data_IF_797836743583
#
_entry.id   IF_797836743583
#
_cell.length_a   1.000
_cell.length_b   1.000
_cell.length_c   1.000
_cell.angle_alpha   90.00
_cell.angle_beta   90.00
_cell.angle_gamma   90.00
#
_symmetry.space_group_name_H-M   'P 1'
#
loop_
_entity.id
_entity.type
_entity.pdbx_description
1 polymer ?
#
# COMPACT_ATOMS: atom_id res chain seq x y z
N UNK A 1 -24.84 -22.48 18.14
CA UNK A 1 -26.16 -21.09 18.04
C UNK A 1 -25.45 -20.28 16.84
N UNK A 2 -26.80 -19.38 16.83
CA UNK A 2 -26.45 -18.54 15.75
C UNK A 2 -25.89 -17.39 16.33
N UNK A 3 -25.69 -17.07 17.57
CA UNK A 3 -24.74 -16.29 18.13
C UNK A 3 -23.40 -16.47 17.37
N UNK A 4 -23.01 -17.67 17.74
CA UNK A 4 -21.76 -18.07 16.96
C UNK A 4 -21.36 -17.54 15.74
N UNK A 5 -22.57 -17.92 14.66
CA UNK A 5 -22.26 -17.46 13.13
C UNK A 5 -22.24 -16.24 13.13
N UNK A 6 -22.80 -15.39 13.93
CA UNK A 6 -22.67 -13.63 13.68
C UNK A 6 -21.61 -13.76 14.03
N UNK A 7 -21.09 -14.10 15.40
CA UNK A 7 -19.46 -13.67 15.82
C UNK A 7 -18.63 -13.97 14.33
N UNK A 8 -18.29 -15.25 13.92
CA UNK A 8 -17.72 -15.43 12.87
C UNK A 8 -17.82 -14.51 11.70
N UNK A 9 -19.37 -14.31 11.51
CA UNK A 9 -19.38 -13.60 10.30
C UNK A 9 -19.04 -12.01 10.04
N UNK A 10 -19.49 -11.64 11.72
CA UNK A 10 -18.58 -10.33 11.58
C UNK A 10 -17.29 -9.69 11.49
N UNK A 11 -16.72 -11.31 12.16
CA UNK A 11 -15.08 -11.27 12.09
C UNK A 11 -14.54 -11.67 10.71
N UNK A 12 -14.60 -12.22 9.83
CA UNK A 12 -14.39 -12.16 8.73
C UNK A 12 -15.01 -10.60 7.92
N UNK A 13 -16.24 -10.09 7.73
CA UNK A 13 -16.37 -8.86 7.32
C UNK A 13 -15.38 -7.98 7.64
N UNK A 14 -15.26 -7.60 9.00
CA UNK A 14 -14.02 -7.02 9.50
C UNK A 14 -12.45 -7.03 8.97
N UNK A 15 -12.15 -8.33 8.82
CA UNK A 15 -10.86 -9.00 8.16
C UNK A 15 -10.79 -8.69 7.13
N UNK A 16 -12.31 -8.45 6.14
CA UNK A 16 -12.21 -8.09 4.85
C UNK A 16 -12.30 -6.74 4.64
N UNK A 17 -12.58 -5.83 5.59
CA UNK A 17 -12.62 -4.72 5.15
C UNK A 17 -10.99 -4.18 5.51
N UNK A 18 -10.43 -4.77 6.62
CA UNK A 18 -8.94 -3.99 6.60
C UNK A 18 -8.08 -4.86 5.34
N UNK A 19 -8.27 -5.67 4.71
CA UNK A 19 -7.44 -6.45 3.31
C UNK A 19 -8.02 -5.50 2.57
N UNK A 20 -9.60 -4.90 2.48
CA UNK A 20 -9.24 -4.28 1.18
C UNK A 20 -9.30 -2.46 1.41
N UNK A 21 -8.96 -2.22 2.33
CA UNK A 21 -8.49 -0.74 2.81
C UNK A 21 -7.07 -1.25 2.36
N UNK A 22 -5.98 -2.18 3.01
CA UNK A 22 -5.02 -1.87 2.88
C UNK A 22 -4.29 -2.18 1.01
N UNK A 23 -5.50 -3.25 0.10
CA UNK A 23 -5.42 -3.81 -1.02
C UNK A 23 -5.88 -2.20 -1.90
N UNK A 24 -5.88 -1.12 -1.06
CA UNK A 24 -6.41 0.24 -2.06
C UNK A 24 -5.06 0.53 -2.98
N UNK A 25 -4.20 0.95 -2.25
CA UNK A 25 -2.66 1.43 -2.78
C UNK A 25 -2.24 0.33 -4.20
N UNK A 26 -2.56 -1.20 -3.83
CA UNK A 26 -2.18 -2.00 -4.64
C UNK A 26 -3.31 -1.95 -5.95
N UNK A 27 -4.60 -1.98 -5.96
CA UNK A 27 -5.25 -1.56 -6.83
C UNK A 27 -5.04 -0.45 -7.79
N UNK A 28 -4.71 0.50 -7.16
CA UNK A 28 -4.36 2.27 -7.80
C UNK A 28 -3.17 1.70 -8.01
N UNK A 29 -2.17 1.06 -8.29
CA UNK A 29 -0.81 0.51 -8.77
C UNK A 29 -1.39 -0.60 -9.96
N UNK A 30 -1.82 -1.38 -10.11
CA UNK A 30 -2.71 -2.08 -10.92
C UNK A 30 -3.44 -1.61 -11.92
N UNK A 31 -4.30 -0.65 -11.91
CA UNK A 31 -4.95 0.31 -12.86
C UNK A 31 -3.69 1.09 -13.66
N UNK A 32 -2.64 1.49 -12.78
CA UNK A 32 -2.02 2.30 -13.56
C UNK A 32 -0.60 1.89 -13.91
N UNK A 33 -0.44 0.41 -14.17
CA UNK A 33 0.66 -0.09 -14.78
C UNK A 33 0.77 -0.08 -15.86
N UNK A 34 0.21 -0.31 -16.71
CA UNK A 34 -0.09 0.00 -18.48
C UNK A 34 0.89 1.03 -18.85
N UNK A 35 1.54 0.46 -19.81
CA UNK A 35 2.61 0.99 -21.11
C UNK A 35 2.12 2.18 -21.52
N UNK A 36 0.98 2.14 -21.92
CA UNK A 36 0.51 3.16 -22.67
C UNK A 36 0.44 4.59 -22.53
N UNK A 37 0.80 5.14 -21.00
CA UNK A 37 1.04 6.22 -20.46
C UNK A 37 2.45 6.87 -20.59
N UNK A 38 3.61 5.63 -21.68
CA UNK A 38 5.02 6.20 -21.29
C UNK A 38 4.66 6.11 -23.55
N UNK A 39 3.92 6.22 -23.98
CA UNK A 39 4.23 6.54 -25.11
C UNK A 39 3.70 7.77 -25.50
N UNK A 40 4.40 8.84 -27.35
CA UNK A 40 3.94 9.81 -27.30
C UNK A 40 2.65 10.27 -28.12
N UNK A 41 1.91 11.19 -27.85
CA UNK A 41 2.55 12.49 -26.78
C UNK A 41 2.21 12.30 -25.32
N UNK A 42 1.56 11.40 -24.73
CA UNK A 42 1.33 11.47 -23.77
C UNK A 42 2.11 11.10 -22.72
N UNK A 43 3.23 10.46 -23.03
CA UNK A 43 4.25 10.61 -21.58
C UNK A 43 4.94 11.57 -21.39
N UNK A 44 4.85 12.56 -22.67
CA UNK A 44 5.95 13.82 -22.46
C UNK A 44 4.34 14.52 -21.98
N UNK A 45 3.94 14.67 -21.47
CA UNK A 45 2.80 15.55 -21.40
C UNK A 45 2.53 15.28 -19.87
N UNK A 46 2.36 13.61 -19.48
CA UNK A 46 2.40 13.44 -18.12
C UNK A 46 3.53 13.72 -17.41
N UNK A 47 4.56 13.46 -18.42
CA UNK A 47 6.25 13.97 -17.44
C UNK A 47 5.86 15.55 -17.11
N UNK A 48 5.91 16.29 -18.11
CA UNK A 48 5.49 17.93 -17.83
C UNK A 48 4.86 18.18 -16.78
N UNK A 49 3.53 17.31 -16.54
CA UNK A 49 2.49 17.31 -15.16
C UNK A 49 3.44 17.34 -14.13
N UNK A 50 4.15 16.53 -14.48
CA UNK A 50 4.99 15.75 -12.64
C UNK A 50 5.98 16.81 -12.36
N UNK A 51 7.02 17.17 -13.64
CA UNK A 51 8.12 18.10 -13.40
C UNK A 51 7.40 19.47 -12.74
N UNK A 52 5.99 20.01 -13.20
CA UNK A 52 5.65 20.96 -12.52
C UNK A 52 4.99 20.85 -11.10
N UNK A 53 4.41 20.03 -10.94
CA UNK A 53 4.18 19.22 -9.92
C UNK A 53 5.13 19.08 -9.32
N UNK A 54 6.18 18.70 -8.99
CA UNK A 54 7.69 18.76 -8.24
C UNK A 54 7.74 20.33 -7.96
N UNK A 55 7.99 21.15 -9.24
CA UNK A 55 8.62 22.65 -8.92
C UNK A 55 7.95 23.26 -8.25
N UNK A 56 6.21 23.21 -8.55
CA UNK A 56 5.14 23.75 -7.46
C UNK A 56 5.39 23.61 -6.14
N UNK A 57 5.70 21.93 -5.79
CA UNK A 57 5.48 21.80 -4.20
C UNK A 57 6.82 22.20 -3.66
N UNK A 58 7.87 22.25 -4.65
CA UNK A 58 9.39 22.45 -4.07
C UNK A 58 9.58 24.33 -3.81
N UNK A 59 9.03 24.80 -4.77
CA UNK A 59 9.14 26.45 -4.61
C UNK A 59 8.04 27.34 -4.26
N UNK A 60 6.71 26.64 -4.00
CA UNK A 60 5.42 26.77 -3.80
C UNK A 60 4.80 27.50 -2.44
N UNK A 61 4.65 27.51 -2.02
CA UNK A 61 3.63 28.54 -0.72
C UNK A 61 2.35 27.24 -0.95
N UNK A 62 2.47 25.76 -0.07
CA UNK A 62 1.68 24.65 -0.42
C UNK A 62 0.55 24.58 0.74
N UNK A 63 -0.10 23.80 0.99
CA UNK A 63 -0.81 23.50 2.33
C UNK A 63 0.01 22.33 3.05
N UNK A 64 1.49 21.45 2.25
CA UNK A 64 1.97 20.59 3.21
C UNK A 64 2.61 21.83 4.15
N UNK A 65 2.89 23.20 3.78
CA UNK A 65 3.89 24.39 5.03
C UNK A 65 2.80 24.70 5.55
N UNK A 66 1.57 24.18 5.71
CA UNK A 66 0.67 24.89 6.71
C UNK A 66 0.44 23.93 7.96
N UNK A 67 0.65 22.59 7.74
CA UNK A 67 1.12 21.70 8.68
C UNK A 67 2.27 21.51 9.55
N UNK A 68 3.56 21.98 8.89
CA UNK A 68 4.34 21.99 9.38
C UNK A 68 5.27 20.69 9.57
N UNK A 69 6.39 20.19 10.39
CA UNK A 69 6.99 19.32 10.50
C UNK A 69 8.02 18.50 9.70
N UNK A 70 7.64 17.37 9.05
CA UNK A 70 8.57 17.23 8.34
C UNK A 70 7.72 16.70 6.83
N UNK A 71 6.47 17.22 6.42
CA UNK A 71 5.52 16.99 5.77
C UNK A 71 5.56 17.37 4.18
N UNK A 72 5.93 18.70 4.40
CA UNK A 72 6.56 19.30 3.00
C UNK A 72 7.84 18.11 2.28
N UNK A 73 8.57 18.01 3.23
CA UNK A 73 9.80 17.43 2.78
C UNK A 73 9.60 16.24 1.97
N UNK A 74 8.85 15.16 2.99
CA UNK A 74 8.18 13.87 2.66
C UNK A 74 7.57 14.24 1.59
N UNK A 75 6.64 15.37 1.10
CA UNK A 75 5.96 15.47 0.10
C UNK A 75 6.75 15.94 -0.89
N UNK A 76 7.86 16.40 -1.36
CA UNK A 76 9.29 16.87 -2.33
C UNK A 76 9.64 15.25 -2.10
N UNK A 77 10.45 14.82 -1.35
CA UNK A 77 10.94 13.48 -2.00
C UNK A 77 10.14 12.44 -2.37
N UNK A 78 8.43 12.44 -2.58
CA UNK A 78 8.23 11.54 -2.87
C UNK A 78 7.35 12.31 -4.14
N UNK A 79 7.38 13.41 -4.33
CA UNK A 79 6.83 13.57 -6.24
C UNK A 79 7.93 13.76 -6.93
N UNK A 80 8.73 14.36 -6.29
CA UNK A 80 10.74 14.10 -6.71
C UNK A 80 11.15 12.63 -7.06
N UNK A 81 10.94 11.86 -6.59
CA UNK A 81 11.23 10.06 -6.44
C UNK A 81 10.54 9.91 -7.47
N UNK A 82 8.87 10.01 -7.76
CA UNK A 82 7.62 9.39 -8.74
C UNK A 82 8.30 10.18 -9.97
N UNK A 83 8.90 11.54 -10.29
CA UNK A 83 8.94 12.30 -11.12
C UNK A 83 10.20 11.46 -11.57
N UNK A 84 11.43 11.12 -11.22
CA UNK A 84 12.39 11.05 -11.52
C UNK A 84 12.10 9.59 -11.67
N UNK A 85 11.63 8.81 -11.62
CA UNK A 85 11.11 7.09 -12.08
C UNK A 85 10.46 7.01 -13.16
N UNK A 86 9.47 8.67 -13.24
CA UNK A 86 8.47 8.56 -15.03
C UNK A 86 9.27 8.82 -15.90
N UNK A 87 10.35 9.44 -15.53
CA UNK A 87 11.38 10.05 -16.64
C UNK A 87 12.46 9.17 -16.82
N UNK A 88 12.91 8.19 -15.78
CA UNK A 88 13.67 6.58 -16.43
C UNK A 88 12.80 5.89 -17.18
N UNK A 89 11.74 5.68 -17.07
CA UNK A 89 10.87 4.82 -17.72
C UNK A 89 10.35 5.69 -18.78
N UNK A 90 10.35 6.66 -19.23
CA UNK A 90 9.89 7.07 -20.45
C UNK A 90 11.50 7.37 -21.22
N UNK A 91 12.53 8.12 -20.95
CA UNK A 91 13.69 8.04 -21.67
C UNK A 91 14.44 7.10 -21.92
N UNK A 92 14.27 5.74 -20.78
CA UNK A 92 15.32 4.40 -21.06
C UNK A 92 14.61 3.26 -21.33
N UNK A 93 13.68 3.40 -22.51
CA UNK A 93 13.14 2.50 -22.82
C UNK A 93 13.59 0.58 -22.93
N UNK A 94 15.05 1.13 -23.33
CA UNK A 94 15.79 -0.11 -22.78
C UNK A 94 15.69 -0.91 -21.12
N UNK A 95 15.30 -0.29 -20.54
CA UNK A 95 15.73 -0.84 -18.92
C UNK A 95 13.99 -0.63 -18.45
N UNK A 96 12.99 -0.17 -19.20
CA UNK A 96 11.67 -0.33 -18.44
C UNK A 96 11.11 -1.47 -17.88
N UNK A 97 11.27 -2.65 -18.78
CA UNK A 97 10.71 -3.99 -18.15
C UNK A 97 11.41 -4.20 -16.68
N UNK A 98 12.66 -4.19 -16.97
CA UNK A 98 13.40 -4.56 -15.47
C UNK A 98 13.29 -3.47 -14.30
N UNK A 99 13.21 -2.16 -14.68
CA UNK A 99 12.54 -0.79 -13.61
C UNK A 99 11.18 -1.74 -13.18
N UNK A 100 10.12 -1.40 -14.13
CA UNK A 100 8.83 -2.21 -13.81
C UNK A 100 9.16 -3.60 -13.22
N UNK A 101 9.68 -4.58 -13.40
CA UNK A 101 9.51 -5.86 -12.60
C UNK A 101 10.15 -5.92 -11.17
N UNK A 102 11.26 -4.65 -11.24
CA UNK A 102 11.57 -4.34 -9.67
C UNK A 102 10.66 -3.81 -8.96
N UNK A 103 9.84 -2.59 -9.72
CA UNK A 103 8.75 -1.81 -8.76
C UNK A 103 7.51 -2.20 -8.45
N UNK A 104 7.21 -3.46 -9.75
CA UNK A 104 5.82 -4.30 -9.01
C UNK A 104 6.25 -5.48 -7.77
N UNK A 105 7.60 -5.93 -7.85
CA UNK A 105 8.02 -6.68 -6.93
C UNK A 105 8.22 -5.89 -5.53
N UNK A 106 8.31 -4.98 -5.55
CA UNK A 106 8.52 -3.99 -4.23
C UNK A 106 6.72 -3.74 -4.01
N UNK A 107 6.29 -3.36 -4.65
CA UNK A 107 4.43 -2.97 -4.12
C UNK A 107 4.30 -4.09 -3.78
N UNK A 108 4.19 -5.64 -4.28
CA UNK A 108 4.14 -6.63 -3.84
C UNK A 108 4.72 -6.87 -2.56
N UNK A 109 5.73 -6.62 -2.14
CA UNK A 109 6.33 -6.67 -0.86
C UNK A 109 5.90 -5.68 0.08
N UNK A 110 6.19 -4.64 -0.12
CA UNK A 110 4.80 -3.73 0.92
C UNK A 110 3.94 -4.36 1.05
N UNK A 111 3.04 -4.40 0.37
CA UNK A 111 1.44 -5.11 0.24
C UNK A 111 1.40 -6.17 1.59
N UNK A 112 2.08 -7.25 0.66
CA UNK A 112 2.24 -8.56 2.11
C UNK A 112 3.24 -8.08 3.35
N UNK A 113 4.22 -7.38 3.39
CA UNK A 113 4.30 -6.67 4.55
C UNK A 113 2.96 -6.16 5.51
N UNK A 114 2.61 -5.23 4.46
CA UNK A 114 1.30 -4.53 5.44
C UNK A 114 0.52 -5.38 5.77
N UNK A 115 0.37 -6.73 5.34
CA UNK A 115 -1.30 -7.47 5.53
C UNK A 115 -0.75 -8.17 6.65
N UNK A 116 1.10 -9.22 6.29
CA UNK A 116 1.45 -9.62 7.82
C UNK A 116 1.33 -8.68 9.12
N UNK A 117 2.23 -7.85 9.12
CA UNK A 117 2.34 -6.60 10.38
C UNK A 117 0.74 -6.09 10.94
N UNK A 118 -0.03 -6.25 9.93
CA UNK A 118 -1.43 -5.84 10.67
C UNK A 118 -1.71 -7.20 11.34
N UNK A 119 -1.67 -8.73 10.86
CA UNK A 119 -2.32 -9.70 11.28
C UNK A 119 -1.24 -9.87 12.62
N UNK A 120 -0.20 -9.61 12.46
CA UNK A 120 0.86 -9.88 13.96
C UNK A 120 0.58 -8.36 14.85
N UNK A 121 0.41 -7.31 14.77
CA UNK A 121 -0.03 -6.45 15.37
C UNK A 121 -1.66 -6.96 15.92
N UNK A 122 -2.44 -7.48 15.73
CA UNK A 122 -4.11 -7.73 15.94
C UNK A 122 -3.68 -8.59 17.23
N UNK A 123 -2.77 -9.71 16.67
CA UNK A 123 -3.11 -11.01 17.43
C UNK A 123 -2.02 -10.06 18.78
N UNK A 124 -1.14 -9.76 18.51
CA UNK A 124 -0.18 -8.54 20.15
C UNK A 124 -1.08 -8.34 20.90
N UNK A 125 -2.14 -7.24 20.21
CA UNK A 125 -3.37 -6.16 20.58
C UNK A 125 -4.11 -7.27 20.88
N UNK A 126 -4.70 -8.61 20.97
CA UNK A 126 -5.71 -9.26 21.23
C UNK A 126 -5.16 -9.70 22.36
N UNK A 127 -4.06 -10.05 22.56
CA UNK A 127 -3.22 -11.14 23.50
C UNK A 127 -3.38 -10.35 24.76
N UNK A 128 -3.14 -8.59 24.82
CA UNK A 128 -2.83 -7.71 25.80
C UNK A 128 -4.28 -7.31 26.18
N UNK A 129 -5.41 -7.52 25.25
CA UNK A 129 -6.81 -6.58 25.68
C UNK A 129 -7.69 -7.56 25.59
N UNK A 130 -8.03 -8.92 25.25
CA UNK A 130 -8.57 -9.94 24.57
C UNK A 130 -9.68 -9.42 24.25
N UNK A 131 -9.61 -8.26 22.75
CA UNK A 131 -10.21 -7.67 22.21
C UNK A 131 -9.54 -7.37 20.57
N UNK A 132 -10.21 -7.26 19.60
CA UNK A 132 -10.11 -7.00 18.26
C UNK A 132 -9.87 -5.20 18.22
N UNK A 133 -8.88 -5.15 17.13
CA UNK A 133 -8.46 -3.14 17.35
C UNK A 133 -9.86 -2.97 17.54
N UNK A 134 -9.70 -1.25 18.01
CA UNK A 134 -10.60 -0.35 18.46
C UNK A 134 -10.42 0.53 18.87
N UNK A 135 -10.83 1.49 19.52
CA UNK A 135 -10.58 2.99 19.84
C UNK A 135 -8.73 2.93 20.79
N UNK A 136 -8.52 2.32 21.44
CA UNK A 136 -7.70 2.18 22.37
C UNK A 136 -6.44 2.06 21.36
N UNK A 137 -6.54 0.74 20.10
CA UNK A 137 -5.11 1.11 19.25
C UNK A 137 -4.76 2.45 18.78
N UNK A 138 -5.98 3.74 18.83
CA UNK A 138 -6.12 4.58 18.47
C UNK A 138 -4.88 5.90 19.15
N UNK A 139 -5.33 5.59 20.35
CA UNK A 139 -4.47 5.66 21.36
C UNK A 139 -3.11 5.98 21.58
N UNK A 140 -2.50 4.76 21.20
CA UNK A 140 -1.38 4.15 21.40
C UNK A 140 -0.32 4.58 19.68
N UNK A 141 -1.45 4.94 19.11
CA UNK A 141 -0.53 5.68 18.02
C UNK A 141 -0.61 7.03 18.27
N UNK A 142 -1.19 7.91 19.64
CA UNK A 142 -0.78 9.31 20.03
C UNK A 142 0.50 8.92 20.82
N UNK A 143 0.88 8.39 21.71
CA UNK A 143 1.56 8.09 22.43
C UNK A 143 2.76 7.08 22.21
N UNK A 144 3.13 6.97 20.74
CA UNK A 144 3.81 6.40 19.72
C UNK A 144 5.18 6.17 20.33
N UNK A 145 5.97 6.78 21.41
CA UNK A 145 7.45 7.06 21.64
C UNK A 145 7.47 6.07 23.16
N UNK A 146 6.46 6.15 24.23
CA UNK A 146 6.25 5.05 24.99
C UNK A 146 6.14 4.15 24.67
N UNK A 147 5.00 3.90 23.56
CA UNK A 147 4.20 2.31 22.88
C UNK A 147 5.44 1.50 22.93
N UNK A 148 6.35 2.04 21.51
CA UNK A 148 7.36 1.59 21.16
C UNK A 148 8.74 1.52 22.35
N UNK A 149 8.94 2.10 22.85
CA UNK A 149 9.84 1.80 24.37
C UNK A 149 9.23 0.45 24.72
N UNK A 150 8.26 0.40 25.25
CA UNK A 150 7.13 -0.65 26.02
C UNK A 150 7.49 -1.94 25.02
N UNK A 151 7.07 -1.96 24.05
CA UNK A 151 7.11 -3.21 23.18
C UNK A 151 8.60 -3.73 22.73
N UNK A 152 9.62 -3.13 22.65
CA UNK A 152 10.66 -2.97 22.72
C UNK A 152 11.27 -4.09 24.16
N UNK A 153 11.04 -3.10 25.09
CA UNK A 153 11.16 -4.22 26.23
C UNK A 153 10.34 -5.14 26.30
N UNK A 154 9.56 -5.55 25.88
CA UNK A 154 8.08 -6.48 26.14
C UNK A 154 8.70 -7.87 25.15
N UNK A 155 8.83 -7.50 24.05
CA UNK A 155 8.82 -8.33 22.78
C UNK A 155 10.14 -8.51 22.18
N UNK A 156 10.68 -9.31 21.74
CA UNK A 156 11.78 -9.52 21.03
C UNK A 156 11.82 -9.22 19.49
N UNK A 157 11.72 -7.75 19.56
CA UNK A 157 11.12 -6.79 18.26
C UNK A 157 12.03 -7.48 17.20
N UNK A 158 13.38 -6.99 16.91
CA UNK A 158 14.25 -7.56 15.96
C UNK A 158 14.12 -8.97 15.16
N UNK A 159 14.25 -10.08 16.05
CA UNK A 159 13.73 -11.44 15.32
C UNK A 159 12.63 -11.31 14.77
N UNK A 160 11.46 -11.34 15.54
CA UNK A 160 10.07 -10.50 15.07
C UNK A 160 10.18 -10.19 13.60
N UNK A 161 10.57 -9.10 13.16
CA UNK A 161 10.49 -8.36 12.42
C UNK A 161 11.46 -8.62 11.24
N UNK A 162 12.58 -9.82 11.68
CA UNK A 162 13.64 -10.34 10.47
C UNK A 162 13.05 -11.63 9.86
N UNK A 163 11.92 -12.22 10.91
CA UNK A 163 10.95 -13.39 10.69
C UNK A 163 9.88 -13.05 9.45
N UNK A 164 9.25 -11.77 9.75
CA UNK A 164 7.99 -11.26 9.09
C UNK A 164 8.72 -10.48 7.43
N UNK A 165 9.90 -10.11 7.61
CA UNK A 165 10.37 -9.42 5.84
C UNK A 165 11.03 -10.88 5.43
N UNK A 166 11.21 -12.18 5.99
CA UNK A 166 11.65 -13.40 5.78
C UNK A 166 10.47 -13.84 4.69
N UNK A 167 9.62 -14.45 5.71
CA UNK A 167 8.14 -14.66 5.18
C UNK A 167 7.52 -13.61 3.69
N UNK A 168 7.51 -12.49 4.42
CA UNK A 168 7.06 -11.37 2.92
C UNK A 168 7.90 -11.76 1.76
N UNK A 169 8.96 -11.95 1.80
CA UNK A 169 9.93 -12.02 0.79
C UNK A 169 9.51 -13.32 0.13
N UNK A 170 9.46 -14.35 0.84
CA UNK A 170 9.24 -15.70 0.11
C UNK A 170 7.38 -15.50 -0.63
N UNK A 171 6.70 -15.16 0.19
CA UNK A 171 5.00 -15.14 -0.71
C UNK A 171 5.38 -14.09 -1.73
N UNK A 172 6.31 -12.69 -1.43
CA UNK A 172 6.18 -12.31 -2.71
C UNK A 172 7.30 -12.91 -4.12
N UNK A 173 8.14 -13.41 -4.02
CA UNK A 173 8.70 -14.16 -4.95
C UNK A 173 7.58 -14.95 -5.74
N UNK A 174 7.06 -15.82 -4.98
CA UNK A 174 6.59 -16.91 -4.96
C UNK A 174 4.62 -16.61 -6.10
N UNK A 175 3.92 -15.08 -5.40
CA UNK A 175 3.40 -14.12 -5.83
C UNK A 175 3.72 -13.45 -7.39
N UNK A 176 5.34 -12.91 -7.65
CA UNK A 176 5.84 -12.07 -8.65
C UNK A 176 5.96 -13.79 -9.60
N UNK A 177 6.70 -14.72 -9.24
CA UNK A 177 6.94 -15.22 -10.08
C UNK A 177 5.80 -15.80 -11.16
N UNK A 178 4.53 -15.97 -10.14
CA UNK A 178 3.55 -16.40 -11.34
C UNK A 178 2.65 -15.18 -11.83
N UNK A 179 3.03 -14.49 -11.58
CA UNK A 179 2.43 -12.73 -11.78
C UNK A 179 3.49 -12.31 -13.19
N UNK A 180 4.38 -12.81 -13.54
CA UNK A 180 5.35 -12.31 -13.89
C UNK A 180 4.72 -11.71 -15.62
N UNK A 181 3.88 -12.37 -16.23
CA UNK A 181 3.52 -12.17 -17.33
C UNK A 181 1.98 -10.64 -17.23
N UNK A 182 2.14 -10.55 -16.01
CA UNK A 182 0.88 -9.39 -16.15
C UNK A 182 1.69 -7.94 -16.03
N UNK A 183 2.91 -7.98 -15.88
CA UNK A 183 3.97 -7.08 -15.88
C UNK A 183 3.97 -6.95 -17.25
N UNK A 184 3.77 -7.22 -18.14
CA UNK A 184 3.94 -7.03 -19.61
C UNK A 184 2.46 -7.18 -20.25
N UNK A 185 1.42 -7.52 -20.01
CA UNK A 185 0.14 -7.35 -20.20
C UNK A 185 -0.07 -5.63 -20.44
N UNK A 186 -0.92 -5.08 -21.19
CA UNK A 186 -1.55 -3.79 -21.24
C UNK A 186 -3.11 -4.41 -21.09
N UNK A 187 -3.60 -3.55 -20.08
CA UNK A 187 -5.17 -3.93 -19.63
C UNK A 187 -6.05 -2.79 -20.19
N UNK A 188 -6.72 -3.84 -20.88
CA UNK A 188 -8.02 -3.34 -21.54
C UNK A 188 -8.53 -1.93 -20.79
N UNK A 189 -9.72 -1.08 -21.09
CA UNK A 189 -10.28 -0.14 -20.25
C UNK A 189 -11.30 -0.44 -19.79
N UNK A 190 -11.69 -2.03 -20.27
CA UNK A 190 -13.21 -3.07 -19.75
C UNK A 190 -12.45 -4.07 -18.73
N UNK A 191 -11.44 -4.60 -18.77
CA UNK A 191 -10.43 -5.48 -17.82
C UNK A 191 -10.30 -4.53 -16.15
N UNK A 192 -10.24 -3.03 -16.79
CA UNK A 192 -9.92 -1.94 -15.30
C UNK A 192 -11.28 -2.13 -15.06
N UNK A 193 -12.27 -1.54 -15.43
CA UNK A 193 -13.86 -1.56 -15.37
C UNK A 193 -14.06 -2.95 -14.29
N UNK A 194 -13.66 -3.61 -15.19
CA UNK A 194 -13.93 -5.15 -14.29
C UNK A 194 -13.43 -5.65 -13.22
N UNK A 195 -11.99 -4.65 -13.09
CA UNK A 195 -11.24 -5.23 -11.72
C UNK A 195 -11.48 -3.99 -10.36
N UNK A 196 -12.09 -3.17 -10.89
CA UNK A 196 -12.62 -1.83 -10.07
C UNK A 196 -13.85 -1.93 -9.43
N UNK A 197 -15.04 -2.73 -10.59
CA UNK A 197 -15.84 -3.40 -9.79
C UNK A 197 -15.62 -4.50 -9.10
N UNK A 198 -15.24 -4.96 -9.17
CA UNK A 198 -14.83 -6.54 -8.04
C UNK A 198 -14.04 -5.72 -6.52
N UNK A 199 -13.01 -4.86 -6.85
CA UNK A 199 -12.92 -3.81 -5.78
C UNK A 199 -13.92 -3.59 -4.73
N UNK A 200 -14.55 -2.62 -5.11
CA UNK A 200 -15.51 -1.35 -5.17
C UNK A 200 -16.64 -2.31 -4.52
N UNK A 201 -17.01 -3.53 -5.02
CA UNK A 201 -17.80 -4.04 -4.81
C UNK A 201 -17.63 -5.02 -3.13
N UNK A 202 -16.11 -6.15 -3.35
CA UNK A 202 -15.68 -6.39 -1.64
C UNK A 202 -15.11 -5.22 -0.80
N UNK A 203 -14.83 -3.98 -1.08
CA UNK A 203 -15.30 -3.08 -0.43
C UNK A 203 -16.63 -2.76 0.13
N UNK A 204 -17.36 -2.07 -0.45
CA UNK A 204 -19.00 -1.95 -0.01
C UNK A 204 -19.01 -3.21 0.65
N UNK A 205 -19.53 -4.17 0.56
CA UNK A 205 -19.97 -5.65 1.10
C UNK A 205 -18.61 -5.33 2.67
N UNK A 206 -17.81 -5.22 2.87
CA UNK A 206 -16.82 -5.19 3.98
C UNK A 206 -17.34 -3.98 4.94
N UNK A 207 -17.58 -2.89 4.30
CA UNK A 207 -18.75 -1.87 4.95
C UNK A 207 -19.42 -2.33 6.09
N UNK A 208 -20.58 -3.43 5.96
CA UNK A 208 -21.23 -4.06 6.79
C UNK A 208 -20.49 -4.45 8.05
N UNK A 209 -19.06 -4.87 8.38
CA UNK A 209 -18.81 -4.66 9.48
C UNK A 209 -18.96 -3.78 10.22
N UNK A 210 -18.75 -2.59 9.88
CA UNK A 210 -18.97 -1.46 10.35
C UNK A 210 -20.39 -1.19 11.58
N UNK A 211 -21.12 -1.33 12.74
CA UNK A 211 -21.83 -0.94 13.01
C UNK A 211 -22.47 0.16 13.19
#
# INVERSE_FOLDING_TARGET
SLDTIKIFTFGILSDCLVFTVLSGFLWLYLIFISNSKYLKPTGYIVFGLLVSLFLYVTFGNTILNEYGGALPEIGMAFIGLKTLLFGLLLFLPKYRSTIRFWLFSFVIFLFVTLILQNGISEFFFWNEFGVKYNFIAVDYLVYTNEVLGNIMQSYPVIPLFSGLFIVAAMVTYFIVKRSKHFIEMIPTFTEKIKISGIYLLLFGLSLLSIP
#
